data_IF_957166195898
#
_entry.id   IF_957166195898
#
_cell.length_a   1.000
_cell.length_b   1.000
_cell.length_c   1.000
_cell.angle_alpha   90.00
_cell.angle_beta   90.00
_cell.angle_gamma   90.00
#
_symmetry.space_group_name_H-M   'P 1'
#
loop_
_entity.id
_entity.type
_entity.pdbx_description
1 polymer ?
#
# COMPACT_ATOMS: atom_id res chain seq x y z
N UNK A 1 67.02 10.91 43.53
CA UNK A 1 66.25 9.84 43.76
C UNK A 1 64.77 10.45 43.34
N UNK A 2 64.39 10.15 42.05
CA UNK A 2 63.44 10.02 41.04
C UNK A 2 62.53 8.89 41.17
N UNK A 3 61.42 8.93 42.05
CA UNK A 3 60.44 7.66 42.11
C UNK A 3 59.70 8.10 41.06
N UNK A 4 59.50 7.10 40.17
CA UNK A 4 58.75 6.44 38.75
C UNK A 4 57.49 6.00 39.53
N UNK A 5 56.47 7.02 39.02
CA UNK A 5 55.06 7.12 38.78
C UNK A 5 54.41 6.18 38.16
N UNK A 6 54.76 4.47 38.46
CA UNK A 6 53.71 3.63 37.05
C UNK A 6 52.40 3.95 36.88
N UNK A 7 52.07 4.45 35.81
CA UNK A 7 50.12 4.09 36.09
C UNK A 7 50.14 3.18 35.45
N UNK A 8 49.54 2.35 35.96
CA UNK A 8 48.65 0.96 35.82
C UNK A 8 48.00 1.34 34.37
N UNK A 9 48.58 0.11 33.54
CA UNK A 9 47.66 0.21 32.05
C UNK A 9 46.39 -0.18 32.34
N UNK A 10 45.75 -1.08 33.27
CA UNK A 10 44.67 -1.61 33.50
C UNK A 10 43.34 -0.62 33.66
N UNK A 11 43.47 0.86 34.15
CA UNK A 11 42.46 1.90 34.60
C UNK A 11 42.08 2.12 33.34
N UNK A 12 42.67 2.70 32.08
CA UNK A 12 42.99 3.23 31.02
C UNK A 12 41.22 2.37 30.22
N UNK A 13 42.19 0.29 30.25
CA UNK A 13 41.35 -0.50 28.95
C UNK A 13 39.87 -0.11 29.88
N UNK A 14 39.61 -0.06 31.17
CA UNK A 14 37.87 -0.21 31.95
C UNK A 14 37.48 1.24 31.45
N UNK A 15 37.95 2.65 31.71
CA UNK A 15 37.57 3.09 31.56
C UNK A 15 37.10 3.21 29.37
N UNK A 16 37.63 3.04 28.80
CA UNK A 16 36.74 2.87 27.66
C UNK A 16 36.11 1.84 27.55
N UNK A 17 36.08 1.42 27.82
CA UNK A 17 34.93 0.14 27.51
C UNK A 17 33.42 0.41 28.24
N UNK A 18 33.57 1.02 29.44
CA UNK A 18 32.77 1.85 30.39
C UNK A 18 32.08 2.87 29.01
N UNK A 19 32.69 3.91 29.05
CA UNK A 19 32.24 4.87 27.90
C UNK A 19 31.58 3.74 26.64
N UNK A 20 32.79 3.10 25.99
CA UNK A 20 31.34 2.68 24.72
C UNK A 20 30.36 1.90 25.05
N UNK A 21 30.23 1.30 26.27
CA UNK A 21 29.02 0.66 26.40
C UNK A 21 27.86 2.13 27.12
N UNK A 22 28.24 3.29 27.67
CA UNK A 22 27.36 4.15 28.07
C UNK A 22 26.79 4.79 26.46
N UNK A 23 27.69 5.06 25.52
CA UNK A 23 27.27 5.74 24.13
C UNK A 23 26.12 4.24 23.71
N UNK A 24 26.56 3.23 23.75
CA UNK A 24 25.80 2.49 23.28
C UNK A 24 24.35 2.06 23.77
N UNK A 25 23.66 2.47 25.18
CA UNK A 25 23.35 2.25 25.84
C UNK A 25 22.00 3.66 25.89
N UNK A 26 22.49 4.96 25.54
CA UNK A 26 22.24 6.00 24.83
C UNK A 26 21.42 6.11 23.37
N UNK A 27 22.11 5.60 22.77
CA UNK A 27 22.02 5.41 21.22
C UNK A 27 20.63 4.73 21.45
N UNK A 28 20.22 3.52 22.15
CA UNK A 28 19.47 2.37 21.93
C UNK A 28 18.75 3.25 22.55
N UNK A 29 18.31 3.94 23.61
CA UNK A 29 17.49 4.44 24.24
C UNK A 29 17.11 5.96 22.87
N UNK A 30 17.96 6.23 22.26
CA UNK A 30 17.38 7.58 21.31
C UNK A 30 16.49 6.89 20.31
N UNK A 31 17.37 5.47 19.74
CA UNK A 31 15.90 5.36 18.52
C UNK A 31 14.76 4.55 19.24
N UNK A 32 14.96 3.61 20.27
CA UNK A 32 13.52 3.76 21.02
C UNK A 32 12.30 4.74 21.37
N UNK A 33 13.26 5.43 22.03
CA UNK A 33 12.82 7.22 22.16
C UNK A 33 11.68 7.72 20.79
N UNK A 34 12.27 7.75 19.47
CA UNK A 34 12.20 8.07 18.63
C UNK A 34 11.20 7.40 18.08
N UNK A 35 11.52 6.17 17.42
CA UNK A 35 10.47 5.14 17.71
C UNK A 35 9.43 4.94 18.44
N UNK A 36 9.29 4.89 19.57
CA UNK A 36 7.68 5.18 19.89
C UNK A 36 7.26 6.83 19.87
N UNK A 37 7.93 7.52 19.65
CA UNK A 37 7.13 8.91 19.66
C UNK A 37 7.14 9.30 17.94
N UNK A 38 7.20 8.43 16.75
CA UNK A 38 6.62 8.15 15.31
C UNK A 38 5.47 7.50 15.63
N UNK A 39 5.65 6.35 16.30
CA UNK A 39 4.58 5.43 16.33
C UNK A 39 3.51 6.28 16.94
N UNK A 40 3.06 6.75 18.12
CA UNK A 40 1.57 7.26 18.57
C UNK A 40 1.45 8.75 17.54
N UNK A 41 2.30 9.28 16.51
CA UNK A 41 1.70 10.44 15.61
C UNK A 41 0.96 9.46 14.48
N UNK A 42 1.35 8.63 13.97
CA UNK A 42 0.59 7.64 12.98
C UNK A 42 -0.78 6.94 13.33
N UNK A 43 -1.62 7.61 13.15
CA UNK A 43 -2.89 7.04 13.13
C UNK A 43 -3.47 6.38 12.10
N UNK A 44 -3.19 4.95 11.74
CA UNK A 44 -3.46 4.45 10.64
C UNK A 44 -3.73 5.05 9.15
N UNK A 45 -2.03 5.40 8.73
CA UNK A 45 -1.89 5.82 7.86
C UNK A 45 -1.22 4.98 6.78
N UNK A 46 -1.88 3.88 5.59
CA UNK A 46 -1.24 2.95 4.84
C UNK A 46 0.21 3.47 4.61
N UNK A 47 0.94 2.89 5.15
CA UNK A 47 2.55 3.21 4.77
C UNK A 47 2.82 2.40 3.53
N UNK A 48 3.17 2.58 2.73
CA UNK A 48 3.89 2.32 1.30
C UNK A 48 5.33 1.94 1.38
N UNK A 49 5.71 1.01 1.30
CA UNK A 49 7.07 0.89 1.32
C UNK A 49 7.77 1.80 0.58
N UNK A 50 8.86 2.47 1.44
CA UNK A 50 9.97 3.43 0.92
C UNK A 50 8.97 4.91 1.05
N UNK A 51 9.30 5.59 1.84
CA UNK A 51 8.85 7.32 2.00
C UNK A 51 9.46 8.35 1.29
N UNK A 52 9.55 8.31 0.29
CA UNK A 52 9.41 8.78 -1.29
C UNK A 52 8.97 9.26 -2.03
N UNK A 53 8.59 10.67 -1.83
CA UNK A 53 7.20 11.25 -2.74
C UNK A 53 7.67 10.96 -3.95
N UNK A 54 6.58 10.63 -4.93
CA UNK A 54 7.08 10.23 -6.48
C UNK A 54 7.44 11.60 -6.99
N UNK A 55 6.91 13.04 -6.29
CA UNK A 55 7.17 14.19 -6.79
C UNK A 55 8.67 15.15 -6.29
N UNK A 56 9.22 14.35 -5.99
CA UNK A 56 10.96 15.17 -5.51
C UNK A 56 10.15 16.40 -4.77
N UNK A 57 10.83 17.11 -3.75
CA UNK A 57 10.96 18.51 -3.28
C UNK A 57 10.06 19.18 -3.93
N UNK A 58 8.31 19.43 -3.49
CA UNK A 58 7.74 20.36 -3.68
C UNK A 58 8.12 21.80 -3.27
N UNK A 59 8.41 22.32 -4.39
CA UNK A 59 8.97 23.69 -4.17
C UNK A 59 6.93 24.51 -4.61
N UNK A 60 6.90 25.49 -3.62
CA UNK A 60 6.03 26.40 -3.83
C UNK A 60 4.47 26.15 -3.62
N UNK A 61 3.72 27.03 -2.60
CA UNK A 61 2.18 26.90 -2.55
C UNK A 61 1.76 26.19 -3.38
N UNK A 62 0.62 25.23 -3.51
CA UNK A 62 -0.04 24.53 -4.85
C UNK A 62 -1.68 24.72 -3.88
N UNK A 63 -2.43 26.02 -4.33
CA UNK A 63 -3.68 25.96 -4.21
C UNK A 63 -4.33 24.80 -4.18
N UNK A 64 -4.40 23.77 -2.79
CA UNK A 64 -5.22 22.48 -2.62
C UNK A 64 -6.89 22.57 -3.74
N UNK A 65 -6.77 21.65 -4.44
CA UNK A 65 -7.71 21.54 -5.28
C UNK A 65 -8.88 21.36 -4.72
N UNK A 66 -10.18 22.03 -4.26
CA UNK A 66 -10.90 21.45 -3.04
C UNK A 66 -11.86 19.86 -3.63
N UNK A 67 -11.75 19.21 -3.04
CA UNK A 67 -12.34 17.84 -3.43
C UNK A 67 -13.42 17.74 -3.98
N UNK A 68 -13.84 16.79 -5.06
CA UNK A 68 -14.96 17.35 -5.61
C UNK A 68 -15.84 16.48 -4.72
N UNK A 69 -16.72 17.00 -4.31
CA UNK A 69 -17.90 16.47 -3.65
C UNK A 69 -18.81 15.42 -4.42
N UNK A 70 -18.94 14.30 -3.96
CA UNK A 70 -19.26 13.32 -5.41
C UNK A 70 -20.83 13.03 -5.13
N UNK A 71 -22.55 12.66 -5.32
CA UNK A 71 -23.67 12.39 -4.95
C UNK A 71 -23.21 10.99 -5.32
N UNK A 72 -22.71 9.98 -4.59
CA UNK A 72 -22.67 8.79 -4.71
C UNK A 72 -24.11 8.12 -5.28
N UNK A 73 -25.14 7.94 -4.68
CA UNK A 73 -26.55 7.58 -5.03
C UNK A 73 -26.34 7.95 -6.34
N UNK A 74 -26.80 9.70 -7.00
CA UNK A 74 -26.55 9.68 -8.37
C UNK A 74 -25.31 9.04 -9.35
N UNK A 75 -24.23 8.63 -8.98
CA UNK A 75 -23.84 8.63 -9.82
C UNK A 75 -23.47 7.25 -9.59
N UNK A 76 -24.23 6.14 -8.59
CA UNK A 76 -24.37 4.59 -9.06
C UNK A 76 -25.48 4.14 -10.27
N UNK A 77 -26.33 5.72 -9.68
CA UNK A 77 -27.52 5.21 -10.78
C UNK A 77 -27.64 5.81 -12.35
N UNK A 78 -26.80 6.38 -12.91
CA UNK A 78 -26.08 7.15 -13.78
C UNK A 78 -26.07 6.55 -14.73
N UNK A 79 -26.91 6.60 -16.16
CA UNK A 79 -26.26 5.91 -17.46
C UNK A 79 -25.06 6.20 -17.93
N UNK A 80 -24.47 7.07 -17.41
CA UNK A 80 -23.39 7.89 -17.88
C UNK A 80 -22.18 7.20 -17.47
N UNK A 81 -21.76 6.00 -17.60
CA UNK A 81 -20.76 5.31 -17.55
C UNK A 81 -19.74 4.82 -18.33
N UNK A 82 -18.48 5.41 -18.44
CA UNK A 82 -17.69 5.34 -19.90
C UNK A 82 -16.58 4.31 -19.05
N UNK A 83 -15.53 3.50 -20.19
CA UNK A 83 -14.58 2.47 -20.12
C UNK A 83 -13.60 3.23 -19.94
N UNK A 84 -12.82 2.66 -18.98
CA UNK A 84 -11.41 2.91 -18.75
C UNK A 84 -11.00 1.22 -19.20
N UNK A 85 -9.77 1.57 -19.83
CA UNK A 85 -8.92 0.75 -20.41
C UNK A 85 -7.59 0.53 -20.08
N UNK A 86 -6.70 -0.72 -19.03
CA UNK A 86 -5.51 -0.74 -19.41
C UNK A 86 -4.75 -0.60 -20.29
N UNK A 87 -3.26 0.16 -19.68
CA UNK A 87 -2.48 0.77 -21.10
C UNK A 87 -1.61 -0.71 -21.02
N UNK A 88 -1.30 -1.31 -19.94
CA UNK A 88 -0.40 -2.17 -20.07
C UNK A 88 -0.82 -3.66 -20.33
N UNK A 89 -1.72 -3.83 -19.27
CA UNK A 89 -2.82 -4.99 -19.52
C UNK A 89 -3.93 -5.09 -20.24
N UNK A 90 -4.80 -6.01 -20.35
CA UNK A 90 -5.79 -6.07 -21.13
C UNK A 90 -7.08 -6.00 -20.06
N UNK A 91 -6.80 -5.28 -18.96
CA UNK A 91 -8.20 -5.21 -18.84
C UNK A 91 -8.84 -3.46 -18.60
N UNK A 92 -10.30 -3.72 -18.13
CA UNK A 92 -10.93 -2.60 -18.36
C UNK A 92 -12.21 -2.95 -17.62
N UNK A 93 -12.54 -1.69 -17.00
CA UNK A 93 -14.10 -1.55 -16.05
C UNK A 93 -14.47 0.17 -16.23
N UNK A 94 -16.06 0.02 -15.72
CA UNK A 94 -16.47 1.07 -16.39
C UNK A 94 -16.39 1.57 -14.77
N UNK A 95 -16.72 3.08 -14.93
CA UNK A 95 -16.71 4.06 -14.60
C UNK A 95 -17.72 5.29 -14.71
N UNK A 96 -18.21 6.08 -13.15
CA UNK A 96 -18.95 7.13 -13.65
C UNK A 96 -18.13 8.51 -14.62
N UNK A 97 -18.48 8.75 -15.51
CA UNK A 97 -17.86 9.79 -16.47
C UNK A 97 -17.77 11.24 -15.69
N UNK A 98 -18.31 11.53 -14.37
CA UNK A 98 -18.25 12.69 -13.59
C UNK A 98 -17.02 12.62 -12.90
N UNK A 99 -16.78 11.20 -12.49
CA UNK A 99 -15.25 10.83 -11.77
C UNK A 99 -14.16 11.42 -12.65
N UNK A 100 -12.88 11.73 -11.71
CA UNK A 100 -11.79 12.32 -12.10
C UNK A 100 -11.24 10.97 -12.06
N UNK A 101 -10.91 10.01 -12.92
CA UNK A 101 -9.58 9.02 -13.26
C UNK A 101 -8.29 9.88 -13.39
N UNK A 102 -7.13 9.39 -12.15
CA UNK A 102 -5.81 9.80 -11.55
C UNK A 102 -5.10 8.44 -12.39
N UNK A 103 -4.42 8.75 -13.33
CA UNK A 103 -3.56 7.15 -13.81
C UNK A 103 -2.48 8.12 -12.71
N UNK A 104 -1.59 6.82 -12.78
CA UNK A 104 0.13 7.06 -12.46
C UNK A 104 1.09 7.43 -13.67
N UNK A 105 2.35 8.41 -13.15
CA UNK A 105 3.17 8.01 -14.49
C UNK A 105 3.44 7.28 -15.47
N UNK A 106 3.63 8.03 -16.94
CA UNK A 106 3.29 6.92 -18.33
C UNK A 106 3.82 5.50 -18.08
N UNK A 107 5.21 5.71 -16.79
CA UNK A 107 5.91 4.75 -17.04
C UNK A 107 6.10 4.07 -16.19
N UNK A 108 4.50 4.04 -15.14
CA UNK A 108 4.24 3.01 -14.00
C UNK A 108 4.03 1.40 -14.93
N UNK A 109 4.73 0.62 -14.44
CA UNK A 109 5.13 -0.47 -14.72
C UNK A 109 3.46 -1.32 -13.99
N UNK A 110 2.68 -1.66 -13.28
CA UNK A 110 1.81 -1.96 -12.76
C UNK A 110 0.11 -0.84 -13.21
N UNK A 111 0.39 -0.14 -13.90
CA UNK A 111 -0.96 0.26 -14.32
C UNK A 111 -1.72 1.06 -13.60
N UNK A 112 -1.13 1.37 -12.71
CA UNK A 112 -2.26 1.64 -11.39
C UNK A 112 -3.04 2.74 -11.76
N UNK A 113 -4.27 3.04 -11.24
CA UNK A 113 -5.39 3.59 -11.21
C UNK A 113 -5.74 3.86 -10.31
N UNK A 114 -6.43 5.51 -9.71
CA UNK A 114 -7.48 5.53 -8.54
C UNK A 114 -8.21 6.77 -9.31
N UNK A 115 -9.18 7.09 -8.06
CA UNK A 115 -9.92 8.67 -8.54
C UNK A 115 -9.74 9.68 -7.39
N UNK A 116 -9.86 10.90 -7.76
CA UNK A 116 -9.90 11.56 -6.97
C UNK A 116 -10.99 11.99 -5.68
N UNK A 117 -11.34 11.00 -4.81
CA UNK A 117 -11.93 10.93 -3.76
C UNK A 117 -12.35 11.38 -2.20
N UNK A 118 -12.97 12.67 -2.14
CA UNK A 118 -12.91 13.63 -1.14
C UNK A 118 -11.38 13.93 -0.76
N UNK A 119 -10.88 14.92 0.10
CA UNK A 119 -9.90 15.31 0.85
C UNK A 119 -8.45 14.33 0.32
N UNK A 120 -9.02 12.88 0.40
CA UNK A 120 -7.62 11.84 0.50
C UNK A 120 -6.63 12.36 -0.50
N UNK A 121 -5.05 12.76 -0.67
CA UNK A 121 -4.05 12.46 -1.70
C UNK A 121 -4.03 11.35 -2.36
N UNK A 122 -4.05 11.60 -3.67
CA UNK A 122 -4.36 10.84 -4.64
C UNK A 122 -3.29 9.47 -4.38
N UNK A 123 -2.03 10.26 -3.60
CA UNK A 123 -0.58 9.58 -3.44
C UNK A 123 -1.04 8.21 -2.42
N UNK A 124 -2.04 8.77 -1.72
CA UNK A 124 -2.57 8.08 -1.04
C UNK A 124 -3.84 6.82 -0.95
N UNK A 125 -4.58 7.17 -1.97
CA UNK A 125 -5.71 6.48 -2.68
C UNK A 125 -4.93 5.43 -4.03
N UNK A 126 -5.39 4.10 -3.84
CA UNK A 126 -4.67 3.25 -4.98
C UNK A 126 -5.92 2.27 -4.66
N UNK A 127 -6.60 2.88 -5.91
CA UNK A 127 -8.18 1.69 -6.20
C UNK A 127 -7.61 0.51 -7.14
N UNK A 128 -6.47 0.69 -7.74
CA UNK A 128 -6.60 -0.69 -8.35
C UNK A 128 -5.01 -0.29 -9.31
N UNK A 129 -4.15 -1.51 -9.45
CA UNK A 129 -2.84 -1.71 -9.89
C UNK A 129 -2.78 -3.08 -10.50
N UNK A 130 -1.77 -3.64 -11.24
CA UNK A 130 -1.28 -5.35 -11.63
C UNK A 130 -0.31 -5.19 -10.82
N UNK A 131 -0.44 -6.22 -9.83
CA UNK A 131 0.47 -6.55 -9.12
C UNK A 131 1.62 -7.99 -9.45
N UNK A 132 2.92 -7.74 -10.12
CA UNK A 132 3.92 -8.78 -10.40
C UNK A 132 3.99 -9.48 -9.03
N UNK A 133 3.75 -10.79 -9.39
CA UNK A 133 4.12 -12.02 -8.45
C UNK A 133 5.42 -11.88 -7.67
N UNK A 134 6.49 -12.36 -8.95
CA UNK A 134 7.79 -12.66 -8.77
C UNK A 134 8.39 -11.43 -8.59
N UNK A 135 8.01 -10.06 -8.89
CA UNK A 135 8.69 -9.30 -7.97
C UNK A 135 8.82 -8.92 -6.25
N UNK A 136 7.96 -9.62 -5.62
CA UNK A 136 8.12 -9.94 -4.39
C UNK A 136 8.46 -11.20 -3.88
N UNK A 137 7.82 -12.49 -4.34
CA UNK A 137 8.36 -13.18 -4.20
C UNK A 137 8.59 -14.26 -5.65
N UNK A 138 9.46 -14.66 -6.15
CA UNK A 138 9.09 -15.78 -7.69
C UNK A 138 8.82 -17.03 -6.86
N UNK A 139 8.89 -17.21 -5.81
CA UNK A 139 8.96 -18.77 -5.29
C UNK A 139 6.85 -19.06 -5.56
N UNK A 140 6.27 -17.92 -5.36
CA UNK A 140 4.67 -17.81 -5.02
C UNK A 140 4.15 -17.67 -6.62
N UNK A 141 4.94 -17.63 -7.94
CA UNK A 141 4.28 -17.68 -9.41
C UNK A 141 3.89 -18.95 -9.49
N UNK A 142 2.44 -17.84 -9.96
CA UNK A 142 1.43 -19.70 -10.63
C UNK A 142 0.72 -20.42 -9.07
N UNK A 143 0.82 -19.44 -8.04
CA UNK A 143 0.57 -19.73 -6.56
C UNK A 143 -0.59 -18.82 -6.11
N UNK A 144 -1.59 -18.49 -6.34
CA UNK A 144 -2.50 -16.56 -6.40
C UNK A 144 -3.16 -17.16 -5.36
N UNK A 145 -3.63 -18.13 -4.53
CA UNK A 145 -4.11 -17.87 -3.40
C UNK A 145 -3.11 -18.04 -1.82
N UNK A 146 -2.09 -18.69 -2.18
CA UNK A 146 -0.59 -18.72 -1.52
C UNK A 146 -0.03 -17.31 -1.28
N UNK A 147 0.43 -16.56 -3.15
CA UNK A 147 0.61 -14.82 -2.82
C UNK A 147 -0.40 -14.55 -1.63
N UNK A 148 -1.60 -14.41 -1.67
CA UNK A 148 -2.35 -13.51 -1.60
C UNK A 148 -2.95 -13.58 0.10
N UNK A 149 -2.55 -15.33 0.81
CA UNK A 149 -2.25 -15.51 1.97
C UNK A 149 -1.02 -15.16 2.65
N UNK A 150 0.17 -14.32 1.87
CA UNK A 150 1.16 -13.94 2.48
C UNK A 150 0.99 -12.63 1.84
N UNK A 151 0.85 -12.37 1.48
CA UNK A 151 0.69 -10.71 1.05
C UNK A 151 1.36 -9.71 2.08
N UNK A 152 0.59 -9.81 3.26
CA UNK A 152 0.76 -8.99 4.57
C UNK A 152 2.48 -9.22 4.82
N UNK A 153 3.04 -10.44 4.29
CA UNK A 153 4.67 -10.24 4.25
C UNK A 153 5.53 -9.32 3.88
N UNK A 154 4.85 -8.65 2.76
CA UNK A 154 5.41 -7.50 2.14
C UNK A 154 5.37 -6.35 2.97
N UNK A 155 4.60 -5.76 3.75
CA UNK A 155 3.97 -4.76 4.35
C UNK A 155 4.17 -4.75 5.67
N UNK A 156 5.07 -3.67 6.27
CA UNK A 156 5.70 -3.92 7.53
C UNK A 156 5.22 -3.26 8.66
N UNK A 157 3.34 -2.93 8.37
CA UNK A 157 2.47 -2.87 8.99
C UNK A 157 1.47 -3.76 8.78
N UNK A 158 1.79 -4.51 8.72
CA UNK A 158 0.96 -6.12 8.52
C UNK A 158 1.40 -7.43 9.35
N UNK A 159 0.85 -7.60 10.23
CA UNK A 159 1.21 -9.06 10.93
C UNK A 159 0.46 -10.56 10.32
N UNK A 160 -0.34 -10.36 9.69
CA UNK A 160 -1.27 -11.52 9.27
C UNK A 160 -1.92 -11.60 8.47
N UNK A 161 -2.74 -12.76 8.05
CA UNK A 161 -4.11 -12.79 7.21
C UNK A 161 -5.09 -12.83 8.56
N UNK A 162 -6.43 -12.22 7.89
CA UNK A 162 -7.59 -12.44 9.18
C UNK A 162 -7.95 -13.49 8.31
N UNK A 163 -8.70 -13.17 6.62
CA UNK A 163 -9.50 -14.14 5.72
C UNK A 163 -9.06 -14.22 4.47
N UNK A 164 -9.08 -15.12 4.14
CA UNK A 164 -8.95 -15.45 2.77
C UNK A 164 -10.41 -15.97 1.89
N UNK A 165 -11.18 -15.32 0.66
CA UNK A 165 -12.02 -16.08 0.28
C UNK A 165 -12.61 -16.28 -1.38
N UNK A 166 -12.38 -17.06 -1.79
CA UNK A 166 -12.86 -17.44 -3.07
C UNK A 166 -13.17 -16.07 -3.71
N UNK A 167 -13.55 -15.29 -4.98
CA UNK A 167 -14.37 -14.07 -5.09
C UNK A 167 -14.27 -14.43 -6.52
N UNK A 168 -15.49 -14.12 -6.75
CA UNK A 168 -16.12 -13.99 -8.43
C UNK A 168 -16.90 -12.72 -9.14
N UNK A 169 -16.62 -11.88 -9.29
CA UNK A 169 -17.29 -10.68 -10.08
C UNK A 169 -18.47 -11.31 -11.39
N UNK A 170 -19.81 -10.25 -11.42
CA UNK A 170 -20.66 -10.23 -12.37
C UNK A 170 -19.71 -10.77 -13.64
N UNK A 171 -18.76 -10.22 -14.28
CA UNK A 171 -17.83 -10.82 -15.09
C UNK A 171 -17.19 -12.12 -15.35
N UNK A 172 -17.18 -12.55 -14.04
CA UNK A 172 -16.82 -14.29 -14.09
C UNK A 172 -15.22 -13.97 -13.95
N UNK A 173 -14.69 -12.81 -14.04
CA UNK A 173 -13.87 -12.78 -13.10
C UNK A 173 -13.32 -13.61 -12.14
N UNK A 174 -12.67 -14.38 -11.46
CA UNK A 174 -12.57 -15.59 -10.32
C UNK A 174 -10.49 -14.74 -9.72
N UNK A 175 -10.96 -15.10 -8.31
CA UNK A 175 -9.71 -14.21 -7.58
C UNK A 175 -10.03 -14.19 -6.35
N UNK A 176 -9.69 -13.74 -5.71
CA UNK A 176 -9.88 -13.85 -3.92
C UNK A 176 -9.90 -12.44 -3.33
N UNK A 177 -10.54 -12.49 -2.02
CA UNK A 177 -11.02 -11.51 -1.47
C UNK A 177 -9.90 -11.76 -0.05
N UNK A 178 -9.22 -10.72 0.29
CA UNK A 178 -8.50 -10.73 1.65
C UNK A 178 -8.72 -9.84 2.60
N UNK A 179 -8.89 -10.12 3.81
CA UNK A 179 -8.02 -8.73 4.78
C UNK A 179 -7.52 -9.28 5.77
N UNK A 180 -6.50 -8.43 6.14
CA UNK A 180 -5.19 -8.59 6.77
C UNK A 180 -5.72 -7.98 8.27
N UNK A 181 -4.42 -8.25 9.37
CA UNK A 181 -3.81 -7.62 10.69
C UNK A 181 -3.23 -6.50 10.48
N UNK A 182 -3.44 -5.64 10.66
CA UNK A 182 -2.55 -4.53 11.72
C UNK A 182 -1.47 -5.04 12.95
N UNK A 183 -0.08 -4.59 12.89
CA UNK A 183 0.27 -4.97 14.31
C UNK A 183 -0.51 -4.43 15.08
N UNK A 184 -1.25 -3.44 15.30
CA UNK A 184 -2.44 -3.14 16.43
C UNK A 184 -3.44 -4.13 16.03
N UNK A 185 -3.46 -5.09 15.93
CA UNK A 185 -4.79 -6.20 16.20
C UNK A 185 -5.81 -5.68 15.26
N UNK A 186 -6.26 -4.61 14.56
CA UNK A 186 -7.29 -4.07 13.31
C UNK A 186 -6.99 -4.70 12.29
N UNK A 187 -8.46 -5.33 11.84
CA UNK A 187 -8.43 -5.59 10.38
C UNK A 187 -8.48 -4.87 9.67
N UNK A 188 -7.63 -4.72 8.22
CA UNK A 188 -8.04 -4.27 7.68
C UNK A 188 -9.35 -3.94 6.26
N UNK A 189 -9.31 -3.00 5.49
CA UNK A 189 -10.31 -3.06 4.76
C UNK A 189 -10.19 -4.31 3.68
N UNK A 190 -11.48 -4.80 2.90
CA UNK A 190 -10.86 -5.98 2.17
C UNK A 190 -10.33 -5.71 1.17
N UNK A 191 -9.28 -6.28 0.50
CA UNK A 191 -8.63 -6.23 -0.72
C UNK A 191 -9.02 -7.55 -2.22
N UNK A 192 -9.53 -6.97 -2.99
CA UNK A 192 -9.45 -7.95 -4.10
C UNK A 192 -8.05 -8.13 -5.05
N UNK A 193 -8.26 -9.51 -4.97
CA UNK A 193 -7.08 -9.78 -5.87
C UNK A 193 -7.67 -10.97 -6.98
N UNK A 194 -7.42 -10.16 -8.20
CA UNK A 194 -7.97 -11.00 -9.84
C UNK A 194 -7.04 -11.97 -10.48
N UNK A 195 -7.01 -13.42 -10.86
CA UNK A 195 -5.88 -14.00 -11.78
C UNK A 195 -6.38 -13.50 -12.85
N UNK A 196 -5.25 -13.51 -13.40
CA UNK A 196 -5.18 -13.05 -14.74
C UNK A 196 -4.97 -14.54 -16.07
N UNK A 197 -6.02 -14.98 -16.37
CA UNK A 197 -5.95 -16.48 -17.31
C UNK A 197 -5.01 -16.35 -18.44
N UNK A 198 -4.11 -17.35 -18.48
CA UNK A 198 -2.64 -17.10 -18.92
C UNK A 198 -1.67 -16.08 -19.03
N UNK A 199 -1.29 -15.78 -17.70
CA UNK A 199 -0.49 -15.03 -17.09
C UNK A 199 -0.40 -15.41 -15.78
N UNK A 200 0.59 -16.19 -15.37
CA UNK A 200 0.86 -16.60 -13.79
C UNK A 200 1.59 -15.64 -12.62
N UNK A 201 1.93 -14.62 -13.13
CA UNK A 201 2.96 -13.52 -12.71
C UNK A 201 2.38 -12.69 -12.31
N UNK A 202 0.72 -12.34 -13.15
CA UNK A 202 0.28 -11.25 -12.80
C UNK A 202 -1.27 -11.56 -12.22
N UNK A 203 -1.07 -10.82 -10.93
CA UNK A 203 -2.76 -10.10 -10.24
C UNK A 203 -3.28 -9.57 -10.53
N UNK A 204 -4.78 -8.58 -11.08
CA UNK A 204 -4.99 -7.09 -10.24
C UNK A 204 -5.61 -7.02 -8.96
N UNK A 205 -5.00 -6.26 -8.17
CA UNK A 205 -5.26 -5.85 -7.13
C UNK A 205 -6.08 -4.46 -7.29
N UNK A 206 -7.25 -5.08 -6.08
CA UNK A 206 -8.15 -3.97 -6.11
C UNK A 206 -8.14 -3.74 -4.40
N UNK A 207 -8.70 -2.10 -4.56
CA UNK A 207 -9.30 -1.83 -2.93
C UNK A 207 -10.15 -0.52 -3.36
N UNK A 208 -11.29 -0.95 -2.26
CA UNK A 208 -12.46 0.45 -2.24
C UNK A 208 -12.14 1.63 -1.40
N UNK A 209 -11.56 2.39 -2.21
CA UNK A 209 -11.10 3.65 -1.89
C UNK A 209 -12.50 4.69 -1.46
N UNK A 210 -13.38 4.58 -1.76
CA UNK A 210 -15.23 4.86 -1.34
C UNK A 210 -15.38 4.80 -0.18
N UNK A 211 -15.76 6.15 0.25
CA UNK A 211 -16.38 6.47 1.35
C UNK A 211 -17.67 5.43 1.89
N UNK A 212 -18.36 5.24 2.89
CA UNK A 212 -19.60 4.05 2.93
C UNK A 212 -20.81 4.05 1.78
N UNK A 213 -21.24 5.61 1.62
CA UNK A 213 -22.14 6.14 0.92
C UNK A 213 -21.43 5.36 -1.05
N UNK A 214 -20.18 5.50 -0.92
CA UNK A 214 -20.25 5.00 -2.20
C UNK A 214 -19.57 3.43 -2.74
N UNK A 215 -20.08 2.89 -1.86
CA UNK A 215 -20.18 1.63 -1.82
C UNK A 215 -20.73 0.78 -2.98
N UNK A 216 -21.92 1.21 -3.66
CA UNK A 216 -22.27 0.78 -5.01
C UNK A 216 -22.05 1.51 -6.00
N UNK A 217 -20.96 2.64 -5.99
CA UNK A 217 -20.18 2.90 -7.46
C UNK A 217 -18.92 1.72 -7.61
N UNK A 218 -18.11 1.83 -5.61
CA UNK A 218 -17.34 0.67 -5.97
C UNK A 218 -18.03 -0.69 -6.72
N UNK A 219 -19.04 -1.13 -6.15
CA UNK A 219 -18.92 -2.55 -6.39
C UNK A 219 -19.76 -2.36 -7.88
N UNK A 220 -20.16 -1.53 -8.54
CA UNK A 220 -20.48 -1.11 -10.20
C UNK A 220 -19.42 -1.31 -10.91
N UNK A 221 -18.35 -0.64 -10.66
CA UNK A 221 -16.78 -0.74 -11.11
C UNK A 221 -16.38 -2.11 -11.26
N UNK A 222 -16.47 -3.09 -10.09
CA UNK A 222 -15.77 -4.01 -9.67
C UNK A 222 -16.79 -5.41 -10.18
N UNK A 223 -17.69 -5.09 -10.38
CA UNK A 223 -18.46 -5.86 -11.33
C UNK A 223 -18.52 -5.72 -13.00
N UNK A 224 -18.21 -4.82 -13.50
CA UNK A 224 -17.75 -4.21 -14.81
C UNK A 224 -16.50 -4.72 -15.29
N UNK A 225 -15.83 -4.79 -14.00
CA UNK A 225 -13.90 -5.50 -14.13
C UNK A 225 -14.00 -6.77 -15.36
N UNK A 226 -13.22 -6.29 -16.64
CA UNK A 226 -13.01 -7.79 -17.20
C UNK A 226 -11.46 -7.50 -17.19
N UNK A 227 -10.97 -8.74 -17.71
CA UNK A 227 -9.59 -9.38 -18.31
C UNK A 227 -10.17 -9.67 -19.59
N UNK A 228 -9.31 -9.17 -20.48
CA UNK A 228 -8.75 -10.17 -22.27
C UNK A 228 -7.38 -10.02 -22.26
N UNK A 229 -7.34 -11.04 -22.73
CA UNK A 229 -5.69 -11.64 -22.99
C UNK A 229 -5.49 -10.59 -24.16
N UNK A 230 -4.21 -9.81 -24.61
CA UNK A 230 -3.64 -9.29 -25.64
C UNK A 230 -2.98 -9.93 -26.47
#
# INVERSE_FOLDING_TARGET
MEEKVEVSLNDKKSVVVITGITILVLFILLIAGAYYWVSKKTKGQTVYPAGINYLGPTSSEVKTPVAPLYDYEKLANSSNWVTFKGRLFGYSFQYPKEMVALAFPPNDPSDAVTFKVGDTPPELNLMLLVETISSRDSSLVGKPEEYVKNYWRFFSGLKGVNKVTVYQNAKGLKGYKASYLTKANTVTPERIFFILDGDPDHMIYVSNIFPKEGEAVFNRMLNSLEYKKK
#
